data_IF_667624636729
#
_entry.id   IF_667624636729
#
_cell.length_a   1.000
_cell.length_b   1.000
_cell.length_c   1.000
_cell.angle_alpha   90.00
_cell.angle_beta   90.00
_cell.angle_gamma   90.00
#
_symmetry.space_group_name_H-M   'P 1'
#
loop_
_entity.id
_entity.type
_entity.pdbx_description
1 polymer ?
#
# COMPACT_ATOMS: atom_id res chain seq x y z
N UNK A 1 25.05 20.32 -5.97
CA UNK A 1 24.62 20.21 -6.80
C UNK A 1 24.49 21.63 -7.63
N UNK A 2 23.56 22.67 -6.93
CA UNK A 2 23.74 24.59 -7.50
C UNK A 2 24.55 25.23 -8.21
N UNK A 3 25.92 24.79 -7.78
CA UNK A 3 27.12 24.91 -8.02
C UNK A 3 27.56 24.79 -9.38
N UNK A 4 26.61 23.33 -10.19
CA UNK A 4 26.78 22.84 -11.54
C UNK A 4 25.44 23.51 -12.44
N UNK A 5 24.53 24.33 -11.54
CA UNK A 5 23.80 25.11 -12.35
C UNK A 5 22.25 24.44 -11.68
N UNK A 6 20.91 25.13 -12.18
CA UNK A 6 19.78 25.20 -11.50
C UNK A 6 18.43 24.47 -11.91
N UNK A 7 19.23 23.82 -12.67
CA UNK A 7 18.12 22.43 -13.47
C UNK A 7 16.96 22.07 -12.55
N UNK A 8 16.06 21.61 -12.64
CA UNK A 8 15.28 20.95 -11.74
C UNK A 8 15.71 19.61 -11.38
N UNK A 9 15.15 19.28 -10.54
CA UNK A 9 15.66 17.41 -9.91
C UNK A 9 14.53 16.87 -9.20
N UNK A 10 14.20 15.67 -9.81
CA UNK A 10 12.60 15.43 -8.90
C UNK A 10 13.70 13.85 -8.65
N UNK A 11 13.22 13.19 -7.33
CA UNK A 11 13.40 12.21 -6.69
C UNK A 11 12.11 11.89 -6.19
N UNK A 12 12.28 10.61 -6.91
CA UNK A 12 10.72 9.75 -6.36
C UNK A 12 10.86 8.81 -5.62
N UNK A 13 9.94 9.21 -4.38
CA UNK A 13 10.37 8.54 -3.18
C UNK A 13 9.44 6.99 -2.62
N UNK A 14 10.06 6.28 -3.06
CA UNK A 14 9.57 4.78 -3.33
C UNK A 14 9.73 4.53 -1.80
N UNK A 15 9.13 4.62 -0.94
CA UNK A 15 8.81 4.33 0.71
C UNK A 15 7.67 3.70 0.57
N UNK A 16 7.52 3.02 1.95
CA UNK A 16 5.79 2.22 2.68
C UNK A 16 5.72 3.15 3.32
N UNK A 17 6.09 4.74 3.90
CA UNK A 17 6.29 5.60 4.74
C UNK A 17 4.73 6.24 4.28
N UNK A 18 4.15 6.36 5.22
CA UNK A 18 3.19 7.66 5.06
C UNK A 18 4.08 9.03 5.53
N UNK A 19 3.78 9.91 4.36
CA UNK A 19 4.38 11.21 4.21
C UNK A 19 5.81 11.08 4.09
N UNK A 20 6.34 10.28 3.19
CA UNK A 20 7.91 10.22 2.78
C UNK A 20 8.57 10.80 2.39
N UNK A 21 7.63 11.54 1.43
CA UNK A 21 8.71 13.26 0.29
C UNK A 21 8.69 14.04 2.02
N UNK A 22 7.50 14.43 2.63
CA UNK A 22 7.76 15.41 3.96
C UNK A 22 8.88 15.09 4.96
N UNK A 23 9.05 13.89 5.38
CA UNK A 23 10.15 13.47 6.50
C UNK A 23 11.72 13.62 5.44
N UNK A 24 11.67 13.06 4.12
CA UNK A 24 13.17 13.72 3.21
C UNK A 24 12.84 14.72 3.46
N UNK A 25 12.42 15.59 3.09
CA UNK A 25 12.14 17.29 2.76
C UNK A 25 13.02 17.52 3.92
N UNK A 26 12.08 17.61 5.06
CA UNK A 26 12.51 17.85 6.63
C UNK A 26 14.11 17.96 6.98
N UNK A 27 14.75 16.12 6.58
CA UNK A 27 16.54 15.84 6.98
C UNK A 27 17.04 16.71 5.66
N UNK A 28 16.75 16.70 4.56
CA UNK A 28 17.67 17.36 4.20
C UNK A 28 17.33 19.04 4.24
N UNK A 29 16.31 20.22 4.50
CA UNK A 29 16.46 20.85 4.88
C UNK A 29 17.15 21.46 6.62
N UNK A 30 17.09 20.55 7.13
CA UNK A 30 18.23 20.40 8.64
C UNK A 30 19.34 20.80 7.95
N UNK A 31 19.54 20.51 6.88
CA UNK A 31 21.28 20.98 6.60
C UNK A 31 21.51 22.11 5.87
N UNK A 32 20.25 22.39 5.43
CA UNK A 32 20.52 23.79 3.96
C UNK A 32 20.43 25.02 4.92
N UNK A 33 21.29 26.11 4.48
CA UNK A 33 20.76 27.48 4.76
C UNK A 33 19.65 28.29 4.10
N UNK A 34 19.07 28.86 4.77
CA UNK A 34 17.59 29.71 4.31
C UNK A 34 17.55 29.92 2.39
N UNK A 35 18.86 30.50 2.23
CA UNK A 35 18.77 30.74 0.83
C UNK A 35 18.46 29.40 -0.01
N UNK A 36 18.99 28.33 0.41
CA UNK A 36 19.57 27.54 0.17
C UNK A 36 17.93 26.79 0.11
N UNK A 37 17.32 26.06 1.23
CA UNK A 37 15.70 26.48 1.50
C UNK A 37 14.81 26.85 0.14
N UNK A 38 15.45 28.19 0.24
CA UNK A 38 14.30 28.78 -0.89
C UNK A 38 14.58 28.07 -2.59
N UNK A 39 15.50 27.63 -2.41
CA UNK A 39 16.13 27.26 -4.09
C UNK A 39 15.72 25.87 -4.09
N UNK A 40 16.00 24.85 -2.94
CA UNK A 40 15.05 23.60 -3.03
C UNK A 40 14.21 23.66 -3.34
N UNK A 41 12.97 25.05 -2.52
CA UNK A 41 11.38 24.50 -2.77
C UNK A 41 11.72 24.96 -3.98
N UNK A 42 12.01 25.76 -4.91
CA UNK A 42 12.19 26.25 -6.05
C UNK A 42 12.38 25.19 -7.44
N UNK A 43 13.51 24.02 -7.30
CA UNK A 43 14.41 23.32 -7.90
C UNK A 43 13.92 21.62 -7.85
N UNK A 44 13.40 21.30 -6.58
CA UNK A 44 13.57 20.30 -6.02
C UNK A 44 12.56 19.63 -6.19
N UNK A 45 11.64 18.46 -6.54
CA UNK A 45 10.78 17.81 -6.71
C UNK A 45 10.73 17.23 -5.99
N UNK A 46 10.32 16.61 -4.39
CA UNK A 46 10.27 15.32 -3.72
C UNK A 46 8.87 14.58 -4.27
N UNK A 47 8.53 14.01 -4.87
CA UNK A 47 7.47 13.33 -5.58
C UNK A 47 7.07 11.41 -5.24
N UNK A 48 6.00 11.82 -4.36
CA UNK A 48 5.48 10.36 -3.42
C UNK A 48 5.10 9.37 -4.76
N UNK A 49 5.24 8.50 -4.17
CA UNK A 49 4.48 7.20 -5.18
C UNK A 49 4.50 5.84 -4.31
N UNK A 50 2.93 5.30 -4.23
CA UNK A 50 2.52 4.42 -4.43
C UNK A 50 2.88 3.08 -5.10
N UNK A 51 3.93 2.22 -3.94
CA UNK A 51 4.31 1.01 -4.59
C UNK A 51 3.43 0.02 -4.19
N UNK A 52 2.66 -0.18 -5.57
CA UNK A 52 1.57 -1.88 -5.40
C UNK A 52 2.18 -3.25 -5.93
N UNK A 53 3.82 -3.34 -6.43
CA UNK A 53 4.30 -4.40 -6.72
C UNK A 53 4.99 -4.94 -5.42
N UNK A 54 4.27 -6.05 -5.21
CA UNK A 54 4.48 -7.05 -3.83
C UNK A 54 5.86 -7.72 -4.38
N UNK A 55 6.81 -7.94 -3.07
CA UNK A 55 8.26 -8.54 -3.40
C UNK A 55 8.36 -9.81 -2.50
N UNK A 56 8.44 -11.37 -3.01
CA UNK A 56 9.11 -12.08 -2.33
C UNK A 56 10.40 -12.16 -1.30
N UNK A 57 10.33 -12.75 0.16
CA UNK A 57 11.58 -13.08 0.61
C UNK A 57 12.01 -13.73 0.10
N UNK A 58 14.06 -12.97 -0.42
CA UNK A 58 14.39 -13.14 -1.59
C UNK A 58 15.83 -14.55 -0.94
N UNK A 59 15.32 -15.13 -1.67
CA UNK A 59 16.15 -16.82 -1.02
C UNK A 59 17.13 -16.92 -2.44
N UNK A 60 18.59 -17.80 -1.79
CA UNK A 60 19.56 -17.84 -2.17
C UNK A 60 19.40 -18.78 -3.70
N UNK A 61 18.17 -19.27 -3.58
CA UNK A 61 17.60 -20.05 -5.11
C UNK A 61 17.21 -19.33 -5.60
N UNK A 62 16.42 -18.06 -5.64
CA UNK A 62 16.19 -16.87 -6.27
C UNK A 62 16.86 -16.21 -7.07
N UNK A 63 18.31 -16.02 -5.97
CA UNK A 63 19.51 -15.17 -6.45
C UNK A 63 20.37 -15.92 -7.50
N UNK A 64 20.36 -17.13 -7.45
CA UNK A 64 21.06 -17.82 -8.70
C UNK A 64 22.28 -17.57 -8.88
N UNK A 65 23.15 -17.47 -7.42
CA UNK A 65 24.57 -16.82 -7.25
C UNK A 65 24.60 -15.45 -7.44
N UNK A 66 23.95 -14.72 -7.83
CA UNK A 66 23.56 -13.55 -8.03
C UNK A 66 23.67 -12.25 -7.19
N UNK A 67 24.23 -12.05 -6.27
CA UNK A 67 24.32 -11.03 -5.04
C UNK A 67 22.77 -10.42 -5.57
N UNK A 68 23.09 -9.24 -6.63
CA UNK A 68 22.37 -7.80 -6.67
C UNK A 68 20.81 -8.21 -7.64
N UNK A 69 20.78 -9.71 -7.69
CA UNK A 69 19.46 -9.91 -8.00
C UNK A 69 18.16 -9.97 -7.45
N UNK A 70 17.00 -8.75 -7.54
CA UNK A 70 15.88 -9.18 -6.71
C UNK A 70 14.98 -9.70 -7.87
N UNK A 71 14.43 -11.14 -7.36
CA UNK A 71 12.92 -11.71 -7.71
C UNK A 71 11.38 -10.64 -7.66
N UNK A 72 10.94 -10.24 -8.42
CA UNK A 72 9.87 -9.60 -7.97
C UNK A 72 8.45 -9.93 -9.16
N UNK A 73 7.26 -9.42 -8.76
CA UNK A 73 6.18 -9.90 -9.74
C UNK A 73 6.10 -9.36 -10.67
N UNK A 74 5.75 -9.25 -11.80
CA UNK A 74 5.18 -8.97 -12.63
C UNK A 74 4.64 -7.14 -12.64
N UNK A 75 3.71 -7.19 -11.83
CA UNK A 75 3.17 -5.89 -11.70
C UNK A 75 3.58 -4.79 -11.82
N UNK A 76 4.02 -4.00 -12.13
CA UNK A 76 4.52 -2.94 -13.30
C UNK A 76 3.80 -1.41 -13.16
N UNK A 77 3.06 -0.78 -12.87
CA UNK A 77 1.89 -0.35 -12.23
C UNK A 77 2.43 1.03 -11.16
N UNK A 78 3.75 2.04 -11.39
CA UNK A 78 4.05 2.55 -10.44
C UNK A 78 3.26 4.00 -10.70
N UNK A 79 1.92 4.30 -9.74
CA UNK A 79 1.23 6.07 -9.54
C UNK A 79 2.62 7.07 -9.02
N UNK A 80 2.25 7.80 -9.18
CA UNK A 80 3.17 8.97 -8.56
C UNK A 80 2.75 10.18 -8.75
N UNK A 81 2.81 11.57 -8.01
CA UNK A 81 2.07 12.66 -7.79
C UNK A 81 3.08 13.66 -8.69
N UNK A 82 1.85 13.94 -9.62
CA UNK A 82 2.08 14.32 -10.51
C UNK A 82 2.24 16.36 -10.39
N UNK A 83 1.90 16.85 -9.18
CA UNK A 83 2.22 18.13 -8.55
C UNK A 83 3.21 18.58 -8.18
N UNK A 84 4.04 17.61 -7.63
CA UNK A 84 5.90 17.53 -6.84
C UNK A 84 6.43 17.33 -7.65
N UNK A 85 6.43 17.22 -9.32
CA UNK A 85 7.34 17.52 -10.22
C UNK A 85 7.65 19.12 -10.38
N UNK A 86 9.06 18.98 -10.33
CA UNK A 86 9.52 20.62 -10.92
C UNK A 86 10.25 20.16 -12.28
N UNK A 87 9.73 21.37 -13.41
CA UNK A 87 9.96 21.16 -14.58
C UNK A 87 9.08 20.80 -15.19
N UNK A 88 9.63 19.56 -16.13
CA UNK A 88 8.79 18.07 -17.19
C UNK A 88 8.68 17.07 -16.19
N UNK A 89 7.51 16.57 -16.85
CA UNK A 89 7.19 15.43 -15.81
C UNK A 89 8.12 14.07 -16.93
N UNK A 90 8.70 13.47 -16.40
CA UNK A 90 9.77 12.37 -17.45
C UNK A 90 9.11 11.34 -17.83
N UNK A 91 8.87 10.52 -18.81
CA UNK A 91 8.53 9.76 -19.71
C UNK A 91 9.29 8.09 -19.10
N UNK A 92 8.81 7.91 -18.17
CA UNK A 92 8.92 6.58 -17.70
C UNK A 92 7.84 5.11 -17.82
N UNK A 93 8.59 4.34 -18.75
CA UNK A 93 7.41 3.34 -18.63
C UNK A 93 6.50 2.64 -17.86
N UNK A 94 5.45 2.32 -17.52
CA UNK A 94 4.68 2.30 -16.42
C UNK A 94 4.66 3.36 -15.10
N UNK A 95 5.41 4.29 -15.34
CA UNK A 95 5.02 5.55 -14.71
C UNK A 95 3.77 5.95 -14.69
N UNK A 96 3.12 6.20 -13.83
CA UNK A 96 1.32 7.09 -14.06
C UNK A 96 1.31 8.34 -13.04
N UNK A 97 1.89 9.16 -13.30
CA UNK A 97 1.17 10.64 -12.49
C UNK A 97 -0.23 11.34 -12.67
N UNK A 98 -0.10 10.90 -11.76
CA UNK A 98 -1.91 11.87 -11.25
C UNK A 98 -2.11 12.63 -10.39
N UNK A 99 -2.77 13.28 -10.17
CA UNK A 99 -3.45 14.61 -9.14
C UNK A 99 -5.11 14.18 -8.90
N UNK A 100 -5.31 14.72 -8.14
CA UNK A 100 -4.60 14.56 -6.33
C UNK A 100 -4.02 13.06 -5.88
N UNK A 101 -2.93 12.78 -5.61
CA UNK A 101 -2.31 11.60 -5.28
C UNK A 101 -2.71 10.97 -4.46
N UNK A 102 -3.34 11.51 -3.12
CA UNK A 102 -3.70 10.69 -1.91
C UNK A 102 -4.92 9.63 -2.40
N UNK A 103 -5.68 10.31 -3.47
CA UNK A 103 -6.37 8.78 -4.26
C UNK A 103 -5.55 7.10 -4.19
N UNK A 104 -4.55 7.37 -4.95
CA UNK A 104 -3.49 6.37 -5.12
C UNK A 104 -3.28 5.82 -3.64
N UNK A 105 -2.90 6.39 -3.22
CA UNK A 105 -2.51 6.46 -1.51
C UNK A 105 -3.07 5.16 -0.72
N UNK A 106 -4.66 6.23 -0.72
CA UNK A 106 -5.63 5.72 0.24
C UNK A 106 -6.09 4.26 -1.01
N UNK A 107 -5.98 4.01 -2.50
CA UNK A 107 -6.44 2.81 -2.84
C UNK A 107 -5.54 2.02 -2.49
N UNK A 108 -4.39 2.05 -2.31
CA UNK A 108 -3.46 1.28 -2.25
C UNK A 108 -3.45 0.20 -0.43
N UNK A 109 -3.77 1.85 0.63
CA UNK A 109 -4.01 1.45 1.63
C UNK A 109 -5.22 0.90 2.42
N UNK A 110 -6.58 1.45 1.27
CA UNK A 110 -8.07 0.69 2.13
C UNK A 110 -8.69 -0.26 0.81
N UNK A 111 -8.09 -0.31 -0.10
CA UNK A 111 -8.22 -1.63 -0.95
C UNK A 111 -7.07 -2.29 -0.86
N UNK A 112 -5.90 -2.62 -1.31
CA UNK A 112 -4.70 -3.41 -1.43
C UNK A 112 -5.10 -3.91 -0.19
N UNK A 113 -4.07 -3.14 0.84
CA UNK A 113 -3.36 -3.71 2.04
C UNK A 113 -4.58 -3.89 3.03
N UNK A 114 -5.52 -3.48 3.15
CA UNK A 114 -6.77 -4.21 3.79
C UNK A 114 -7.34 -5.75 3.56
N UNK A 115 -7.80 -5.35 2.16
CA UNK A 115 -7.96 -7.10 1.54
C UNK A 115 -6.63 -7.92 1.83
N UNK A 116 -5.35 -7.65 1.69
CA UNK A 116 -4.55 -8.46 1.93
C UNK A 116 -4.18 -8.96 3.60
N UNK A 117 -4.94 -7.78 4.20
CA UNK A 117 -4.86 -8.44 5.96
C UNK A 117 -6.16 -9.22 6.07
N UNK A 118 -6.79 -8.62 5.80
CA UNK A 118 -8.50 -9.35 5.79
C UNK A 118 -8.13 -11.23 5.28
N UNK A 119 -7.24 -11.28 4.41
CA UNK A 119 -7.04 -12.26 3.93
C UNK A 119 -5.95 -13.29 4.79
N UNK A 120 -5.07 -12.71 5.61
CA UNK A 120 -4.17 -13.16 6.54
C UNK A 120 -4.76 -13.56 8.12
N UNK A 121 -5.85 -12.80 8.31
CA UNK A 121 -6.44 -12.88 9.54
C UNK A 121 -7.59 -13.99 9.78
N UNK A 122 -8.53 -14.27 8.56
CA UNK A 122 -9.37 -15.65 8.13
C UNK A 122 -8.30 -16.53 8.03
N UNK A 123 -7.24 -16.30 7.08
CA UNK A 123 -6.27 -17.67 6.88
C UNK A 123 -5.85 -17.81 7.91
N UNK A 124 -5.36 -16.95 9.33
CA UNK A 124 -4.96 -17.54 10.41
C UNK A 124 -5.94 -17.98 11.81
N UNK A 125 -6.72 -17.68 10.89
CA UNK A 125 -7.92 -18.26 12.37
C UNK A 125 -8.40 -19.63 11.98
N UNK A 126 -8.31 -20.13 10.44
CA UNK A 126 -8.38 -21.57 10.09
C UNK A 126 -7.04 -22.37 10.15
N UNK A 127 -6.08 -21.55 10.63
CA UNK A 127 -4.78 -22.83 10.96
C UNK A 127 -3.81 -22.84 9.25
N UNK A 128 -4.10 -21.61 8.25
CA UNK A 128 -3.67 -21.88 6.86
C UNK A 128 -1.99 -21.25 7.62
N UNK A 129 -1.06 -21.31 6.44
CA UNK A 129 0.39 -20.62 6.44
C UNK A 129 0.45 -19.52 5.28
N UNK A 130 0.09 -19.94 4.22
CA UNK A 130 0.18 -19.34 3.43
C UNK A 130 -0.84 -18.15 2.61
N UNK A 131 -1.25 -16.78 1.92
CA UNK A 131 -2.09 -15.88 1.47
C UNK A 131 -2.56 -17.36 0.79
N UNK A 132 -1.90 -17.34 -0.41
CA UNK A 132 -2.58 -18.28 -1.42
C UNK A 132 -3.45 -19.35 -1.02
N UNK A 133 -3.00 -19.63 0.34
CA UNK A 133 -4.05 -21.35 0.53
C UNK A 133 -5.26 -20.64 1.00
N UNK A 134 -5.07 -19.11 1.70
CA UNK A 134 -6.24 -18.38 2.54
C UNK A 134 -7.21 -18.10 1.17
N UNK A 135 -6.39 -17.43 0.41
CA UNK A 135 -7.65 -17.00 -0.50
C UNK A 135 -8.25 -17.97 -1.69
N UNK A 136 -7.52 -19.22 -1.43
CA UNK A 136 -8.07 -20.44 -2.58
C UNK A 136 -9.81 -21.12 -1.48
N UNK A 137 -9.17 -20.92 -0.38
CA UNK A 137 -10.95 -20.92 0.31
C UNK A 137 -11.93 -20.23 -0.02
N UNK A 138 -13.05 -20.56 -0.88
CA UNK A 138 -14.29 -19.87 -1.01
C UNK A 138 -14.68 -19.17 -0.63
N UNK A 139 -15.13 -19.26 0.72
CA UNK A 139 -15.35 -18.14 1.86
C UNK A 139 -14.94 -17.10 2.34
N UNK A 140 -13.27 -17.41 2.28
CA UNK A 140 -12.74 -16.37 2.62
C UNK A 140 -12.10 -15.47 1.52
N UNK A 141 -12.22 -15.70 0.11
CA UNK A 141 -12.47 -15.40 -1.15
C UNK A 141 -13.66 -14.30 -1.16
N UNK A 142 -14.49 -14.83 -0.97
CA UNK A 142 -15.82 -13.81 -0.73
C UNK A 142 -16.06 -12.51 -0.01
N UNK A 143 -15.45 -13.35 1.37
CA UNK A 143 -15.48 -12.02 1.92
C UNK A 143 -14.19 -11.00 1.35
N UNK A 144 -12.83 -11.40 1.41
CA UNK A 144 -12.11 -10.14 1.19
C UNK A 144 -12.33 -9.61 -0.56
N UNK A 145 -12.84 -10.37 -1.49
CA UNK A 145 -13.59 -9.20 -2.70
C UNK A 145 -14.61 -8.24 -2.16
N UNK A 146 -15.18 -8.68 -1.38
CA UNK A 146 -16.42 -7.65 -0.66
C UNK A 146 -16.33 -6.88 -0.15
N UNK A 147 -15.18 -6.90 0.77
CA UNK A 147 -14.49 -5.79 1.74
C UNK A 147 -13.95 -5.09 1.11
N UNK A 148 -13.02 -5.56 -0.27
CA UNK A 148 -12.45 -4.64 -1.13
C UNK A 148 -13.16 -3.83 -1.97
N UNK A 149 -14.48 -4.34 -2.37
CA UNK A 149 -15.80 -3.61 -2.94
C UNK A 149 -16.21 -2.58 -2.04
N UNK A 150 -16.60 -2.72 -0.71
CA UNK A 150 -16.76 -2.21 -0.17
C UNK A 150 -16.12 -0.82 0.35
N UNK A 151 -14.87 -0.91 0.38
CA UNK A 151 -13.77 0.10 0.04
C UNK A 151 -13.66 1.05 -1.28
N UNK A 152 -13.88 0.13 -2.13
CA UNK A 152 -13.92 0.68 -3.77
C UNK A 152 -14.60 1.28 -4.08
N UNK A 153 -16.49 0.90 -3.85
CA UNK A 153 -17.12 2.18 -3.87
C UNK A 153 -16.75 3.37 -2.87
N UNK A 154 -16.50 3.01 -1.52
CA UNK A 154 -16.45 4.77 -0.81
C UNK A 154 -15.45 5.53 -1.33
N UNK A 155 -13.93 4.92 -1.85
CA UNK A 155 -13.00 5.83 -2.64
C UNK A 155 -14.10 6.58 -4.02
N UNK A 156 -14.41 5.51 -4.72
CA UNK A 156 -15.24 5.71 -5.92
C UNK A 156 -16.10 7.37 -5.35
N UNK A 157 -16.90 7.04 -4.28
CA UNK A 157 -17.75 7.82 -4.15
C UNK A 157 -16.77 9.56 -3.89
N UNK A 158 -15.94 9.16 -2.67
CA UNK A 158 -15.18 10.39 -1.76
C UNK A 158 -14.19 10.94 -3.21
N UNK A 159 -14.06 10.47 -4.59
CA UNK A 159 -12.80 10.97 -5.28
C UNK A 159 -13.84 11.44 -6.79
N UNK A 160 -15.10 11.22 -6.65
CA UNK A 160 -15.71 10.84 -7.67
C UNK A 160 -15.23 10.24 -9.31
N UNK A 161 -14.68 9.58 -8.80
CA UNK A 161 -13.64 8.67 -9.58
C UNK A 161 -14.57 7.23 -10.12
N UNK A 162 -14.49 7.01 -11.23
CA UNK A 162 -15.04 5.78 -12.00
C UNK A 162 -14.88 4.48 -11.26
N UNK A 163 -15.98 3.54 -11.29
CA UNK A 163 -15.78 2.42 -10.02
C UNK A 163 -15.07 1.63 -10.96
N UNK A 164 -14.93 0.94 -12.22
CA UNK A 164 -14.81 0.13 -13.14
C UNK A 164 -13.12 0.01 -13.06
N UNK A 165 -12.15 0.83 -12.86
CA UNK A 165 -11.09 0.90 -12.67
C UNK A 165 -10.46 0.40 -11.39
N UNK A 166 -11.13 0.54 -10.28
CA UNK A 166 -10.91 0.02 -8.79
C UNK A 166 -11.36 -1.57 -9.09
N UNK A 167 -12.54 -1.89 -9.66
CA UNK A 167 -12.72 -3.64 -9.91
C UNK A 167 -12.05 -3.76 -10.51
N UNK A 168 -11.17 -3.32 -11.52
CA UNK A 168 -10.11 -4.48 -12.39
C UNK A 168 -9.08 -4.51 -11.69
N UNK A 169 -8.88 -3.53 -10.58
CA UNK A 169 -7.61 -3.73 -9.25
C UNK A 169 -7.64 -4.81 -8.69
N UNK A 170 -8.82 -4.88 -8.22
CA UNK A 170 -9.43 -5.64 -7.24
C UNK A 170 -9.22 -7.46 -7.89
N UNK A 171 -10.09 -7.35 -8.82
CA UNK A 171 -9.55 -8.73 -9.54
C UNK A 171 -7.96 -9.12 -10.21
N UNK A 172 -7.64 -8.17 -9.82
CA UNK A 172 -5.56 -8.11 -10.40
C UNK A 172 -5.20 -8.46 -9.19
N UNK A 173 -5.66 -7.86 -7.89
CA UNK A 173 -5.10 -8.35 -6.43
C UNK A 173 -5.87 -9.49 -6.39
N UNK A 174 -6.75 -10.30 -6.23
CA UNK A 174 -7.17 -11.30 -6.06
C UNK A 174 -6.59 -12.49 -6.61
N UNK A 175 -6.25 -11.85 -8.21
CA UNK A 175 -4.99 -13.15 -8.83
C UNK A 175 -3.69 -13.02 -8.86
N UNK A 176 -3.16 -12.15 -7.89
CA UNK A 176 -2.00 -12.04 -7.39
C UNK A 176 -1.55 -12.35 -6.00
N UNK A 177 -2.74 -12.96 -5.00
CA UNK A 177 -3.22 -13.31 -3.73
C UNK A 177 -3.13 -14.38 -4.48
N UNK A 178 -3.09 -15.39 -5.04
CA UNK A 178 -3.03 -17.04 -5.51
C UNK A 178 -1.87 -17.19 -5.86
N UNK A 179 -0.79 -16.10 -5.92
CA UNK A 179 0.57 -16.44 -6.33
C UNK A 179 1.52 -16.88 -5.26
N UNK A 180 1.30 -17.90 -5.12
CA UNK A 180 2.70 -19.43 -4.39
C UNK A 180 4.34 -18.80 -4.58
N UNK A 181 4.20 -18.59 -5.44
CA UNK A 181 5.83 -17.96 -5.70
C UNK A 181 5.91 -16.74 -4.65
N UNK A 182 4.80 -16.33 -4.43
CA UNK A 182 5.30 -14.77 -3.29
C UNK A 182 5.82 -15.35 -1.66
N UNK A 183 5.51 -16.49 -1.82
CA UNK A 183 6.17 -17.04 0.11
C UNK A 183 5.60 -16.19 1.21
N UNK A 184 4.40 -15.19 1.08
CA UNK A 184 3.59 -14.51 2.30
C UNK A 184 3.03 -15.28 2.63
N UNK A 185 3.46 -15.62 4.39
CA UNK A 185 2.41 -16.34 5.27
C UNK A 185 1.47 -14.89 5.77
N UNK A 186 0.56 -15.94 6.71
CA UNK A 186 -0.48 -15.28 7.06
C UNK A 186 -0.14 -14.26 8.41
N UNK A 187 1.08 -15.26 8.97
CA UNK A 187 1.62 -14.61 9.90
C UNK A 187 2.14 -13.15 10.29
N UNK A 188 2.96 -13.63 8.71
CA UNK A 188 3.74 -12.14 8.31
C UNK A 188 2.92 -11.03 7.89
N UNK A 189 2.00 -11.60 7.09
CA UNK A 189 0.83 -10.27 6.55
C UNK A 189 -0.09 -9.81 7.69
N UNK A 190 -0.03 -10.52 8.67
CA UNK A 190 -0.96 -10.54 9.69
C UNK A 190 -0.71 -9.44 10.63
N UNK A 191 0.82 -9.58 11.00
CA UNK A 191 1.74 -8.80 12.25
C UNK A 191 1.32 -7.66 12.66
N UNK A 192 1.14 -7.13 13.76
CA UNK A 192 1.33 -5.65 13.93
C UNK A 192 -0.24 -5.14 14.15
N UNK A 193 -1.14 -6.09 14.32
CA UNK A 193 -2.56 -5.80 14.48
C UNK A 193 -2.94 -4.68 14.60
N UNK A 194 -2.24 -3.91 16.33
CA UNK A 194 -2.68 -2.82 16.98
C UNK A 194 -2.57 -1.74 15.71
N UNK A 195 -1.19 -1.77 15.37
CA UNK A 195 -1.04 -0.60 14.20
C UNK A 195 -1.97 -0.53 13.27
N UNK A 196 -2.65 -1.76 12.77
CA UNK A 196 -3.28 -2.15 11.44
C UNK A 196 -5.24 -1.76 12.18
N UNK A 197 -5.13 -1.91 13.16
CA UNK A 197 -6.63 -1.39 13.68
C UNK A 197 -6.38 0.17 14.40
N UNK A 198 -5.82 0.55 14.08
CA UNK A 198 -5.36 1.98 14.24
C UNK A 198 -6.55 3.30 13.29
N UNK A 199 -6.97 3.92 14.18
CA UNK A 199 -8.24 4.77 13.14
C UNK A 199 -8.27 5.12 11.75
N UNK A 200 -6.35 5.53 11.10
CA UNK A 200 -6.51 6.11 10.01
C UNK A 200 -5.96 5.01 9.44
N UNK A 201 -5.25 3.87 9.46
CA UNK A 201 -4.79 2.58 9.55
C UNK A 201 -5.91 1.76 8.27
N UNK A 202 -5.49 0.61 7.75
CA UNK A 202 -6.14 -0.32 6.36
C UNK A 202 -7.68 -0.42 6.96
N UNK A 203 -7.68 -1.18 8.08
CA UNK A 203 -9.21 -1.71 8.27
C UNK A 203 -10.39 -0.80 9.09
N UNK A 204 -9.81 0.01 10.06
CA UNK A 204 -10.82 0.81 10.73
C UNK A 204 -11.30 1.82 9.79
N UNK A 205 -9.73 2.77 8.97
CA UNK A 205 -9.26 3.57 8.10
C UNK A 205 -10.71 3.57 6.66
N UNK A 206 -10.06 2.44 6.35
CA UNK A 206 -11.22 1.83 5.28
C UNK A 206 -12.72 1.92 5.51
N UNK A 207 -13.17 1.43 6.92
CA UNK A 207 -14.37 0.85 7.06
C UNK A 207 -14.91 2.70 7.79
N UNK A 208 -13.93 3.78 8.18
CA UNK A 208 -14.81 5.04 8.33
C UNK A 208 -15.15 5.58 7.70
N UNK A 209 -14.19 5.62 6.11
CA UNK A 209 -14.56 6.07 5.06
C UNK A 209 -15.35 5.05 4.37
N UNK A 210 -15.84 4.20 4.54
CA UNK A 210 -16.96 3.65 3.87
C UNK A 210 -18.48 3.96 4.56
N UNK A 211 -18.72 4.59 6.03
CA UNK A 211 -19.55 4.67 6.89
C UNK A 211 -19.74 6.26 6.34
N UNK A 212 -18.66 7.19 6.09
CA UNK A 212 -19.02 8.51 5.37
C UNK A 212 -19.36 8.77 3.96
N UNK A 213 -19.67 7.67 3.49
CA UNK A 213 -20.12 7.46 1.84
C UNK A 213 -21.15 6.76 2.11
N UNK A 214 -21.69 6.52 3.29
CA UNK A 214 -23.30 5.49 3.46
C UNK A 214 -23.30 4.37 3.02
N UNK A 215 -21.90 4.19 3.37
CA UNK A 215 -21.59 2.29 2.68
C UNK A 215 -21.52 1.43 3.79
N UNK A 216 -22.18 0.63 4.60
CA UNK A 216 -22.26 -0.57 5.91
C UNK A 216 -20.86 -1.21 5.31
N UNK A 217 -20.16 -1.01 6.39
CA UNK A 217 -18.90 -2.09 6.03
C UNK A 217 -18.79 -3.14 6.14
N UNK A 218 -19.90 -4.25 5.78
CA UNK A 218 -20.09 -5.70 6.79
C UNK A 218 -18.80 -6.32 6.73
N UNK A 219 -18.59 -6.68 5.42
CA UNK A 219 -17.43 -7.62 5.45
C UNK A 219 -16.06 -7.06 5.37
N UNK A 220 -15.64 -4.99 5.91
CA UNK A 220 -14.54 -5.36 6.15
C UNK A 220 -14.78 -4.78 7.69
N UNK A 221 -15.80 -5.53 8.39
CA UNK A 221 -16.12 -5.62 10.09
C UNK A 221 -16.07 -7.13 10.19
N UNK A 222 -15.89 -7.87 9.48
CA UNK A 222 -15.46 -9.41 9.45
C UNK A 222 -13.92 -9.42 9.53
N UNK A 223 -13.57 -8.67 8.73
CA UNK A 223 -11.88 -8.68 8.23
C UNK A 223 -11.02 -8.05 9.79
N UNK A 224 -12.11 -6.73 10.36
CA UNK A 224 -11.44 -5.81 11.38
C UNK A 224 -11.67 -7.22 12.75
N UNK A 225 -12.84 -7.73 12.93
CA UNK A 225 -12.92 -8.59 13.85
C UNK A 225 -12.21 -9.79 13.86
N UNK A 226 -11.70 -10.21 12.89
CA UNK A 226 -11.05 -10.91 13.03
C UNK A 226 -9.32 -10.40 13.59
N UNK A 227 -8.99 -9.15 12.40
CA UNK A 227 -7.62 -8.81 13.24
C UNK A 227 -7.74 -8.58 15.40
N UNK A 228 -8.99 -8.00 15.58
CA UNK A 228 -9.08 -7.50 16.70
C UNK A 228 -8.94 -9.13 18.06
N UNK A 229 -9.89 -10.26 17.31
CA UNK A 229 -9.59 -11.85 17.69
C UNK A 229 -7.52 -12.16 17.81
N UNK A 230 -7.02 -12.13 16.81
CA UNK A 230 -5.84 -11.73 16.99
C UNK A 230 -4.79 -11.39 17.73
N UNK A 231 -5.02 -9.64 18.14
CA UNK A 231 -4.96 -9.01 18.60
C UNK A 231 -4.85 -9.04 20.47
N UNK A 232 -5.91 -9.46 20.26
CA UNK A 232 -5.93 -10.49 21.85
C UNK A 232 -5.19 -12.11 21.95
N UNK A 233 -5.13 -11.98 21.40
CA UNK A 233 -4.34 -13.73 21.50
C UNK A 233 -3.06 -13.49 21.42
N UNK A 234 -2.52 -12.26 20.77
CA UNK A 234 -1.06 -11.74 20.66
C UNK A 234 -0.77 -11.34 22.61
N UNK A 235 -1.67 -10.69 22.74
CA UNK A 235 -1.67 -9.90 24.37
C UNK A 235 -1.91 -10.52 25.34
N UNK A 236 -2.51 -11.63 25.17
CA UNK A 236 -2.47 -12.45 25.95
C UNK A 236 -1.45 -14.06 26.17
N UNK A 237 -0.69 -14.26 25.01
CA UNK A 237 0.69 -14.93 25.15
C UNK A 237 1.94 -13.84 25.89
N UNK A 238 1.63 -12.65 25.51
CA UNK A 238 2.60 -11.85 26.16
C UNK A 238 2.76 -11.99 27.41
N UNK A 239 1.74 -12.16 28.10
CA UNK A 239 1.19 -11.87 29.91
C UNK A 239 1.94 -13.52 30.54
N UNK A 240 2.03 -14.36 29.37
CA UNK A 240 2.30 -15.83 29.90
C UNK A 240 3.78 -15.80 29.77
#
# INVERSE_FOLDING_TARGET
RWAMGDKPLNIIVCENLMDANLVVEGMIKEQLTEEEKAKFDETVGLVEASIGRMVPVQTEEMKDGEPMRVCVERYGFLPTDKAAFKGGVPEIKNMVPFAPFDFYLKRKLYVHNMGHATCAYLGDLLGLQYIYEAIAVPEIQVIVQNAMLESAQALSAQYDAPIKPLMDHIDDLLGRFTNAALGDTCQRVGGDPARKLSPEDRLIGASKLAVQQGICPCFMAIGGGAAVYRYIKESDDAVQ
#
